data_IF_311893639453
#
_entry.id   IF_311893639453
#
_cell.length_a   1.000
_cell.length_b   1.000
_cell.length_c   1.000
_cell.angle_alpha   90.00
_cell.angle_beta   90.00
_cell.angle_gamma   90.00
#
_symmetry.space_group_name_H-M   'P 1'
#
loop_
_entity.id
_entity.type
_entity.pdbx_description
1 polymer ?
#
# COMPACT_ATOMS: atom_id res chain seq x y z
N UNK A 1 23.30 15.07 47.69
CA UNK A 1 22.87 14.07 45.98
C UNK A 1 21.47 14.57 46.68
N UNK A 2 20.48 15.23 45.58
CA UNK A 2 19.12 15.26 45.63
C UNK A 2 18.29 13.71 44.79
N UNK A 3 18.04 12.98 46.02
CA UNK A 3 16.85 11.64 45.26
C UNK A 3 16.35 12.37 44.28
N UNK A 4 16.42 12.93 42.69
CA UNK A 4 15.23 12.61 42.06
C UNK A 4 14.47 11.89 42.48
N UNK A 5 13.31 12.31 43.24
CA UNK A 5 11.91 11.14 43.02
C UNK A 5 11.39 11.23 41.99
N UNK A 6 11.03 10.04 41.67
CA UNK A 6 9.93 9.88 40.30
C UNK A 6 8.91 8.86 41.05
N UNK A 7 7.83 8.86 39.70
CA UNK A 7 6.92 8.29 39.99
C UNK A 7 6.84 6.86 39.99
N UNK A 8 7.14 5.74 40.76
CA UNK A 8 7.44 3.99 41.04
C UNK A 8 6.13 3.47 40.78
N UNK A 9 6.20 2.85 40.07
CA UNK A 9 5.21 1.34 40.02
C UNK A 9 6.00 0.16 41.02
N UNK A 10 5.32 -1.00 40.89
CA UNK A 10 5.50 -2.13 41.23
C UNK A 10 5.75 -2.84 39.80
N UNK A 11 7.17 -3.14 39.34
CA UNK A 11 7.43 -3.85 37.93
C UNK A 11 7.04 -5.10 37.86
N UNK A 12 6.67 -5.70 38.79
CA UNK A 12 6.28 -7.22 38.66
C UNK A 12 4.45 -7.23 38.37
N UNK A 13 3.65 -6.03 38.50
CA UNK A 13 2.41 -5.60 38.84
C UNK A 13 2.04 -4.68 37.73
N UNK A 14 2.89 -4.43 36.53
CA UNK A 14 2.39 -3.56 35.68
C UNK A 14 1.13 -3.82 34.94
N UNK A 15 -0.73 -3.89 36.13
CA UNK A 15 -1.56 -4.50 35.68
C UNK A 15 -2.30 -3.60 36.14
N UNK A 16 -3.87 -3.81 36.06
CA UNK A 16 -4.73 -2.63 37.14
C UNK A 16 -4.59 -2.77 38.57
N UNK A 17 -3.88 -4.26 39.24
CA UNK A 17 -3.56 -4.06 40.35
C UNK A 17 -2.46 -2.97 40.84
N UNK A 18 -1.12 -3.12 39.98
CA UNK A 18 -0.12 -2.13 40.75
C UNK A 18 -0.38 -0.62 40.11
N UNK A 19 -1.34 -0.48 39.27
CA UNK A 19 -1.68 1.06 38.92
C UNK A 19 -2.84 1.89 39.40
N UNK A 20 -3.42 0.29 40.39
CA UNK A 20 -4.33 1.18 41.67
C UNK A 20 -4.35 2.62 42.06
N UNK A 21 -3.10 2.84 42.46
CA UNK A 21 -2.93 4.69 42.89
C UNK A 21 -2.91 5.57 41.64
N UNK A 22 -2.38 5.42 41.17
CA UNK A 22 -2.48 5.93 39.72
C UNK A 22 -3.66 6.29 39.01
N UNK A 23 -4.30 5.10 38.96
CA UNK A 23 -5.96 5.45 38.21
C UNK A 23 -6.81 5.70 39.14
N UNK A 24 -6.68 6.20 40.40
CA UNK A 24 -7.24 6.70 41.66
C UNK A 24 -7.59 7.94 41.19
N UNK A 25 -5.73 8.23 41.30
CA UNK A 25 -5.47 10.16 41.11
C UNK A 25 -5.78 10.32 39.72
N UNK A 26 -5.87 9.85 38.27
CA UNK A 26 -6.56 10.07 37.39
C UNK A 26 -7.89 10.28 37.26
N UNK A 27 -8.69 9.38 38.06
CA UNK A 27 -10.27 9.58 38.18
C UNK A 27 -10.58 10.73 39.25
N UNK A 28 -9.20 11.77 39.86
CA UNK A 28 -9.95 12.94 40.57
C UNK A 28 -9.79 14.00 39.64
N UNK A 29 -9.45 13.85 38.48
CA UNK A 29 -9.33 14.70 37.73
C UNK A 29 -10.80 15.00 36.63
N UNK A 30 -11.94 14.64 37.27
CA UNK A 30 -12.65 14.41 36.22
C UNK A 30 -13.13 13.39 35.20
N UNK A 31 -12.01 12.33 35.11
CA UNK A 31 -11.27 11.97 33.79
C UNK A 31 -11.34 10.27 34.80
N UNK A 32 -12.67 9.43 33.64
CA UNK A 32 -12.24 7.97 34.06
C UNK A 32 -11.62 7.22 33.42
N UNK A 33 -10.99 6.12 34.34
CA UNK A 33 -10.20 5.46 33.59
C UNK A 33 -11.15 3.82 33.24
N UNK A 34 -11.65 3.06 31.94
CA UNK A 34 -12.85 2.36 32.24
C UNK A 34 -11.89 1.16 31.85
N UNK A 35 -10.01 0.92 31.09
CA UNK A 35 -10.13 -0.21 30.99
C UNK A 35 -8.38 -0.04 31.35
N UNK A 36 -7.94 -1.33 31.50
CA UNK A 36 -6.51 -1.30 31.93
C UNK A 36 -6.43 -2.00 30.87
N UNK A 37 -5.49 -1.91 29.55
CA UNK A 37 -4.65 -3.08 28.39
C UNK A 37 -3.13 -3.21 29.04
N UNK A 38 -2.80 -3.90 29.97
CA UNK A 38 -1.44 -4.34 29.53
C UNK A 38 -1.15 -6.01 29.62
N UNK A 39 -0.14 -6.30 28.37
CA UNK A 39 0.66 -7.71 28.86
C UNK A 39 1.17 -8.18 29.73
N UNK A 40 1.89 -7.13 30.77
CA UNK A 40 2.57 -7.54 31.70
C UNK A 40 4.18 -7.64 31.46
N UNK A 41 4.14 -8.29 29.77
CA UNK A 41 5.80 -8.81 29.33
C UNK A 41 6.85 -7.49 29.37
N UNK A 42 7.43 -7.68 29.88
CA UNK A 42 8.87 -7.05 29.67
C UNK A 42 9.18 -7.35 28.34
N UNK A 43 9.36 -6.13 27.50
CA UNK A 43 10.16 -5.90 26.20
C UNK A 43 11.46 -4.96 26.60
N UNK A 44 12.59 -5.39 25.71
CA UNK A 44 14.08 -4.51 25.90
C UNK A 44 13.98 -3.11 24.72
N UNK A 45 14.37 -2.18 25.58
CA UNK A 45 13.88 -0.95 25.02
C UNK A 45 14.86 -0.32 25.14
N UNK A 46 16.37 0.38 24.58
CA UNK A 46 17.36 0.87 24.50
C UNK A 46 18.26 0.52 25.26
N UNK A 47 18.50 -0.90 25.61
CA UNK A 47 19.02 -2.03 26.36
C UNK A 47 18.83 -1.85 27.60
N UNK A 48 17.48 -1.31 28.27
CA UNK A 48 16.68 -1.33 29.27
C UNK A 48 15.51 -2.46 29.21
N UNK A 49 15.08 -3.47 30.37
CA UNK A 49 13.74 -3.74 30.27
C UNK A 49 12.75 -2.82 30.12
N UNK A 50 11.67 -3.22 29.63
CA UNK A 50 10.36 -1.85 30.00
C UNK A 50 9.32 -2.67 29.69
N UNK A 51 8.15 -2.27 30.96
CA UNK A 51 6.84 -2.67 30.39
C UNK A 51 5.99 -1.63 29.92
N UNK A 52 4.76 -1.93 29.22
CA UNK A 52 3.83 -1.16 29.07
C UNK A 52 2.70 -1.59 29.06
N UNK A 53 1.85 -0.28 29.66
CA UNK A 53 0.48 -0.79 30.24
C UNK A 53 -0.75 0.47 29.28
N UNK A 54 -1.81 0.56 28.96
CA UNK A 54 -2.64 1.33 28.37
C UNK A 54 -4.03 1.46 29.09
N UNK A 55 -4.16 2.75 29.56
CA UNK A 55 -5.28 2.97 30.52
C UNK A 55 -6.21 3.81 29.22
N UNK A 56 -7.39 3.36 29.18
CA UNK A 56 -8.29 4.31 28.38
C UNK A 56 -9.52 4.39 29.25
N UNK A 57 -9.88 5.58 28.68
CA UNK A 57 -10.34 6.94 29.56
C UNK A 57 -11.87 6.62 28.61
N UNK A 58 -12.77 7.08 29.39
CA UNK A 58 -14.40 7.64 29.10
C UNK A 58 -14.45 8.21 28.19
N UNK A 59 -13.73 8.85 27.47
CA UNK A 59 -13.73 9.48 26.46
C UNK A 59 -13.15 9.04 25.29
N UNK A 60 -12.95 7.60 25.28
CA UNK A 60 -11.99 6.93 24.67
C UNK A 60 -10.61 7.35 24.35
N UNK A 61 -10.26 7.93 25.09
CA UNK A 61 -8.86 8.56 24.52
C UNK A 61 -7.96 7.41 25.47
N UNK A 62 -6.62 7.47 24.88
CA UNK A 62 -5.77 6.37 25.39
C UNK A 62 -4.23 6.99 26.23
N UNK A 63 -4.29 6.46 27.46
CA UNK A 63 -2.93 7.07 28.43
C UNK A 63 -2.37 5.43 28.00
N UNK A 64 -0.89 5.90 27.35
CA UNK A 64 -0.05 4.55 27.28
C UNK A 64 1.37 5.33 28.45
N UNK A 65 1.66 3.83 29.36
CA UNK A 65 2.76 4.38 30.49
C UNK A 65 3.97 3.34 30.31
N UNK A 66 5.29 3.54 30.26
CA UNK A 66 6.20 2.73 29.94
C UNK A 66 7.07 2.84 31.40
N UNK A 67 7.19 1.84 32.18
CA UNK A 67 7.52 1.47 32.95
C UNK A 67 9.15 0.68 32.77
N UNK A 68 10.03 1.04 33.55
CA UNK A 68 11.61 0.62 33.42
C UNK A 68 11.51 -0.73 34.64
N UNK A 69 12.55 -1.27 34.29
CA UNK A 69 12.85 -2.27 35.31
C UNK A 69 13.36 -1.88 36.99
N UNK A 70 13.17 -0.94 37.12
CA UNK A 70 13.35 -0.12 38.31
C UNK A 70 12.24 0.01 38.97
N UNK A 71 11.19 0.26 38.17
CA UNK A 71 9.80 0.43 38.49
C UNK A 71 9.36 2.03 38.48
N UNK A 72 10.36 2.88 37.68
CA UNK A 72 9.96 3.97 37.32
C UNK A 72 9.17 4.45 36.35
N UNK A 73 8.67 5.25 35.89
CA UNK A 73 7.59 5.57 34.74
C UNK A 73 8.67 6.59 33.86
N UNK A 74 8.57 5.94 32.92
CA UNK A 74 10.04 6.61 31.90
C UNK A 74 9.45 7.27 30.74
N UNK A 75 8.28 7.09 30.70
CA UNK A 75 7.47 7.52 29.24
C UNK A 75 5.80 7.64 29.30
N UNK A 76 5.36 8.76 29.45
CA UNK A 76 3.69 8.79 29.29
C UNK A 76 3.17 9.67 27.89
N UNK A 77 2.56 8.97 27.31
CA UNK A 77 1.83 9.49 26.15
C UNK A 77 0.55 9.62 25.97
N UNK A 78 -0.34 10.33 25.59
CA UNK A 78 -2.27 10.28 25.96
C UNK A 78 -2.20 10.55 23.78
N UNK A 79 -3.07 9.26 23.87
CA UNK A 79 -2.80 9.74 21.97
C UNK A 79 -1.96 9.30 21.37
N UNK A 80 -0.85 8.51 21.59
CA UNK A 80 0.50 8.35 20.85
C UNK A 80 1.17 9.39 21.05
N UNK A 81 1.15 10.93 21.45
CA UNK A 81 1.86 11.98 22.01
C UNK A 81 2.53 12.22 23.35
N UNK A 82 3.53 12.39 23.23
CA UNK A 82 4.21 12.74 24.42
C UNK A 82 3.56 13.62 25.55
N UNK A 83 3.17 13.52 26.74
CA UNK A 83 2.96 14.72 27.63
C UNK A 83 4.03 15.06 28.53
N UNK A 84 4.02 17.06 27.82
CA UNK A 84 5.01 17.78 28.51
C UNK A 84 5.12 17.85 29.90
N UNK A 85 6.30 17.59 30.50
CA UNK A 85 6.27 17.69 32.03
C UNK A 85 5.79 16.21 32.76
N UNK A 86 6.00 14.96 32.26
CA UNK A 86 5.00 13.98 32.68
C UNK A 86 6.03 13.55 33.94
N UNK A 87 7.16 13.86 33.98
CA UNK A 87 8.02 13.49 34.51
C UNK A 87 7.57 14.61 35.70
N UNK A 88 7.08 13.44 37.33
CA UNK A 88 6.97 14.13 38.27
C UNK A 88 7.07 13.63 39.75
N UNK A 89 7.44 13.85 41.18
CA UNK A 89 8.27 13.04 41.86
C UNK A 89 7.34 11.75 42.77
N UNK A 90 5.99 11.82 42.47
CA UNK A 90 5.16 10.86 43.38
C UNK A 90 3.84 10.82 41.71
N UNK A 91 3.57 9.25 42.48
CA UNK A 91 2.74 8.82 41.28
C UNK A 91 0.85 9.65 41.16
N UNK A 92 0.79 10.09 42.39
CA UNK A 92 -0.41 11.23 42.64
C UNK A 92 -0.64 12.52 41.78
N UNK A 93 0.79 13.13 41.92
CA UNK A 93 0.79 13.80 41.14
C UNK A 93 0.90 13.69 39.30
N UNK A 94 1.70 12.38 39.47
CA UNK A 94 1.69 12.26 37.79
C UNK A 94 0.38 11.70 37.21
N UNK A 95 -0.70 10.98 38.11
CA UNK A 95 -1.88 10.67 38.17
C UNK A 95 -2.58 12.29 37.62
N UNK A 96 -2.48 13.04 38.27
CA UNK A 96 -2.85 14.48 38.36
C UNK A 96 -2.71 15.34 36.92
N UNK A 97 -1.53 15.47 36.39
CA UNK A 97 -0.73 15.49 35.26
C UNK A 97 -1.05 15.09 34.31
N UNK A 98 -1.50 13.58 34.36
CA UNK A 98 -1.83 12.84 33.04
C UNK A 98 -3.60 13.14 32.87
N UNK A 99 -4.19 13.10 34.00
CA UNK A 99 -5.52 13.40 33.80
C UNK A 99 -5.84 14.71 33.69
N UNK A 100 -5.54 15.52 33.95
CA UNK A 100 -5.82 17.47 33.20
C UNK A 100 -4.88 17.34 31.76
N UNK A 101 -4.11 16.48 31.40
CA UNK A 101 -3.90 16.84 30.16
C UNK A 101 -4.65 15.97 29.26
N UNK A 102 -5.55 14.70 30.04
CA UNK A 102 -6.86 14.31 29.03
C UNK A 102 -7.77 15.07 29.07
N UNK A 103 -8.25 15.71 29.81
CA UNK A 103 -9.36 16.94 30.71
C UNK A 103 -9.09 17.74 29.51
N UNK A 104 -8.26 18.96 28.98
CA UNK A 104 -7.63 19.87 28.41
C UNK A 104 -7.61 19.25 26.36
N UNK A 105 -7.35 18.05 26.26
CA UNK A 105 -7.31 17.06 25.10
C UNK A 105 -8.97 16.67 24.48
N UNK A 106 -9.52 16.59 25.32
CA UNK A 106 -11.15 16.25 25.40
C UNK A 106 -11.66 16.67 23.95
N UNK A 107 -11.84 17.75 24.21
CA UNK A 107 -12.57 18.74 23.42
C UNK A 107 -11.77 18.71 21.68
N UNK A 108 -10.70 18.44 21.80
CA UNK A 108 -9.49 18.56 20.29
C UNK A 108 -9.88 17.38 20.05
N UNK A 109 -9.48 16.06 20.88
CA UNK A 109 -10.03 14.43 20.64
C UNK A 109 -11.75 14.36 19.44
N UNK A 110 -13.01 14.81 20.41
CA UNK A 110 -13.90 14.47 20.01
C UNK A 110 -14.05 15.55 18.58
N UNK A 111 -13.61 16.77 18.27
CA UNK A 111 -13.46 16.93 17.32
C UNK A 111 -12.53 16.26 16.15
N UNK A 112 -11.74 15.58 16.74
CA UNK A 112 -10.76 15.04 15.59
C UNK A 112 -11.49 13.44 15.24
N UNK A 113 -12.62 13.01 16.40
CA UNK A 113 -13.53 12.34 16.02
C UNK A 113 -14.42 12.23 15.07
N UNK A 114 -15.16 13.41 15.41
CA UNK A 114 -16.02 14.03 14.29
C UNK A 114 -15.66 14.17 13.31
N UNK A 115 -14.47 14.63 13.28
CA UNK A 115 -14.16 14.58 11.55
C UNK A 115 -13.70 13.53 10.96
N UNK A 116 -13.45 12.33 11.71
CA UNK A 116 -12.66 11.36 11.11
C UNK A 116 -14.40 10.47 10.51
N UNK A 117 -15.38 10.75 10.87
CA UNK A 117 -16.64 10.36 11.50
C UNK A 117 -17.11 10.77 9.68
N UNK A 118 -16.95 12.00 10.07
CA UNK A 118 -17.64 13.04 8.87
C UNK A 118 -16.88 12.26 7.44
N UNK A 119 -15.77 11.64 7.39
CA UNK A 119 -14.60 11.74 6.12
C UNK A 119 -15.41 9.71 5.97
N UNK A 120 -15.94 9.10 6.59
CA UNK A 120 -16.41 8.13 6.60
C UNK A 120 -17.37 7.96 6.25
N UNK A 121 -18.42 8.95 6.68
CA UNK A 121 -19.89 9.22 5.92
C UNK A 121 -19.66 9.61 5.07
N UNK A 122 -19.45 10.57 4.21
CA UNK A 122 -18.71 11.43 3.55
C UNK A 122 -17.41 11.07 2.87
N UNK A 123 -17.64 9.77 2.22
CA UNK A 123 -16.27 9.71 1.23
C UNK A 123 -16.16 10.72 0.21
N UNK A 124 -15.58 12.26 0.42
CA UNK A 124 -15.19 12.99 -0.47
C UNK A 124 -14.58 12.20 -1.53
N UNK A 125 -14.72 11.91 -2.66
CA UNK A 125 -14.33 11.62 -4.06
C UNK A 125 -12.84 12.61 -3.90
N UNK A 126 -11.91 12.31 -2.77
CA UNK A 126 -10.63 12.61 -3.00
C UNK A 126 -10.19 11.37 -4.08
N UNK A 127 -10.21 11.39 -5.24
CA UNK A 127 -9.70 10.72 -6.50
C UNK A 127 -8.37 10.98 -5.76
N UNK A 128 -7.90 9.64 -5.54
CA UNK A 128 -6.53 9.23 -5.02
C UNK A 128 -5.38 9.81 -5.47
N UNK A 129 -4.73 10.68 -5.27
CA UNK A 129 -3.42 11.57 -5.95
C UNK A 129 -2.47 10.80 -6.80
N UNK A 130 -2.77 9.37 -6.57
CA UNK A 130 -1.85 7.99 -7.20
C UNK A 130 -3.17 7.06 -7.40
N UNK A 131 -3.33 6.40 -8.35
CA UNK A 131 -4.16 5.49 -9.06
C UNK A 131 -4.45 4.33 -7.88
N UNK A 132 -5.16 3.51 -7.45
CA UNK A 132 -5.13 2.61 -6.44
C UNK A 132 -4.72 1.61 -7.58
N UNK A 133 -3.88 0.56 -6.34
CA UNK A 133 -3.30 -0.69 -6.81
C UNK A 133 -4.35 -1.78 -7.77
N UNK A 134 -5.63 -1.79 -7.55
CA UNK A 134 -6.44 -2.11 -8.19
C UNK A 134 -6.99 -1.41 -9.98
N UNK A 135 -6.97 -0.61 -9.54
CA UNK A 135 -7.12 0.43 -11.02
C UNK A 135 -5.79 0.16 -11.98
N UNK A 136 -4.61 -0.10 -11.31
CA UNK A 136 -3.65 0.40 -12.20
C UNK A 136 -3.33 -1.45 -12.82
N UNK A 137 -3.88 -2.47 -11.98
CA UNK A 137 -3.85 -4.16 -12.24
C UNK A 137 -5.06 -3.91 -13.36
N UNK A 138 -6.05 -3.55 -13.14
CA UNK A 138 -7.33 -3.44 -14.32
C UNK A 138 -6.77 -3.31 -15.94
N UNK A 139 -6.04 -1.42 -15.01
CA UNK A 139 -5.81 -0.99 -16.76
C UNK A 139 -4.36 -1.89 -17.26
N UNK A 140 -3.50 -2.28 -16.66
CA UNK A 140 -3.03 -3.09 -17.20
C UNK A 140 -3.49 -4.64 -17.85
N UNK A 141 -4.03 -5.55 -17.19
CA UNK A 141 -5.39 -6.47 -17.99
C UNK A 141 -5.57 -6.00 -19.18
N UNK A 142 -6.48 -4.89 -19.27
CA UNK A 142 -6.97 -4.09 -20.23
C UNK A 142 -6.09 -3.94 -21.99
N UNK A 143 -5.21 -3.02 -21.27
CA UNK A 143 -3.56 -3.26 -22.05
C UNK A 143 -3.18 -4.09 -22.66
N UNK A 144 -3.33 -5.05 -21.84
CA UNK A 144 -2.78 -7.02 -22.44
C UNK A 144 -3.44 -7.57 -23.33
N UNK A 145 -5.01 -7.08 -22.88
CA UNK A 145 -6.09 -8.03 -23.93
C UNK A 145 -6.01 -7.46 -25.59
N UNK A 146 -5.51 -6.16 -25.40
CA UNK A 146 -5.05 -5.27 -26.40
C UNK A 146 -4.29 -5.65 -27.05
N UNK A 147 -3.50 -5.73 -26.69
CA UNK A 147 -2.00 -6.62 -27.41
C UNK A 147 -2.15 -7.75 -27.80
N UNK A 148 -2.50 -8.52 -27.18
CA UNK A 148 -3.12 -10.06 -27.69
C UNK A 148 -3.83 -9.60 -28.86
N UNK A 149 -5.00 -9.47 -28.82
CA UNK A 149 -5.67 -8.83 -30.45
C UNK A 149 -5.48 -8.58 -30.82
N UNK A 150 -3.87 -7.45 -30.75
CA UNK A 150 -3.49 -7.07 -32.05
C UNK A 150 -2.43 -8.13 -32.47
N UNK A 151 -1.97 -8.44 -31.44
CA UNK A 151 -0.62 -9.53 -32.20
C UNK A 151 -1.34 -10.50 -32.76
N UNK A 152 -2.50 -11.05 -32.38
CA UNK A 152 -3.35 -12.16 -33.49
C UNK A 152 -4.17 -11.75 -35.08
N UNK A 153 -4.74 -10.34 -34.78
CA UNK A 153 -4.20 -9.89 -35.87
C UNK A 153 -3.15 -9.61 -36.89
N UNK A 154 -2.46 -9.28 -36.62
CA UNK A 154 -0.61 -9.45 -37.29
C UNK A 154 -0.44 -10.53 -37.51
N UNK A 155 -0.80 -11.57 -36.45
CA UNK A 155 -0.25 -12.83 -37.27
C UNK A 155 -1.15 -13.35 -38.14
N UNK A 156 -2.51 -13.13 -38.31
CA UNK A 156 -3.61 -13.42 -39.42
C UNK A 156 -2.97 -12.96 -40.29
N UNK A 157 -2.63 -11.22 -40.88
CA UNK A 157 -2.31 -10.58 -41.87
C UNK A 157 -0.53 -11.15 -42.39
N UNK A 158 -0.03 -11.87 -41.70
CA UNK A 158 1.44 -12.57 -41.69
C UNK A 158 0.80 -13.61 -42.71
N UNK A 159 -0.13 -14.59 -42.11
CA UNK A 159 -0.41 -15.72 -43.08
C UNK A 159 -1.33 -15.27 -43.99
N UNK A 160 -2.17 -14.48 -44.19
CA UNK A 160 -2.42 -13.79 -45.37
C UNK A 160 -1.50 -13.46 -46.20
N UNK A 161 -0.70 -12.51 -46.17
CA UNK A 161 0.00 -12.12 -47.22
C UNK A 161 1.16 -13.15 -47.75
N UNK A 162 1.21 -14.34 -46.84
CA UNK A 162 2.47 -15.71 -46.76
C UNK A 162 1.31 -16.33 -48.30
N UNK A 163 0.31 -16.59 -48.15
CA UNK A 163 -0.48 -17.15 -49.00
C UNK A 163 -0.75 -15.78 -50.16
N UNK A 164 -0.67 -14.94 -50.25
CA UNK A 164 0.00 -14.46 -51.54
C UNK A 164 0.43 -14.35 -52.18
N UNK A 165 1.93 -13.97 -51.17
CA UNK A 165 3.16 -14.47 -52.23
C UNK A 165 3.50 -15.67 -52.98
N UNK A 166 2.87 -16.93 -52.44
CA UNK A 166 2.44 -18.20 -52.72
C UNK A 166 2.20 -18.23 -53.99
N UNK A 167 0.87 -17.54 -54.18
CA UNK A 167 -0.16 -17.36 -55.62
C UNK A 167 0.40 -16.60 -56.40
N UNK A 168 1.23 -15.44 -56.21
CA UNK A 168 1.87 -14.67 -56.90
C UNK A 168 3.17 -15.53 -57.59
N UNK A 169 4.10 -15.96 -56.53
CA UNK A 169 5.22 -16.84 -57.39
C UNK A 169 4.41 -17.86 -58.24
N UNK A 170 3.30 -18.22 -57.93
CA UNK A 170 2.63 -19.52 -58.99
C UNK A 170 2.63 -18.81 -60.04
N UNK A 171 1.49 -17.59 -60.08
CA UNK A 171 1.32 -16.82 -61.48
C UNK A 171 2.82 -16.55 -61.78
N UNK A 172 3.86 -16.00 -61.71
CA UNK A 172 5.23 -16.17 -61.97
C UNK A 172 5.59 -16.46 -62.90
N UNK A 173 5.86 -18.16 -62.26
CA UNK A 173 5.95 -19.14 -63.26
C UNK A 173 5.54 -19.95 -64.61
N UNK A 174 4.10 -19.57 -64.11
CA UNK A 174 3.30 -19.81 -65.28
C UNK A 174 3.24 -18.89 -66.51
N UNK A 175 3.21 -17.44 -66.22
CA UNK A 175 3.66 -16.63 -67.08
C UNK A 175 5.08 -16.50 -67.70
N UNK A 176 6.38 -16.60 -66.74
CA UNK A 176 7.09 -17.29 -67.34
C UNK A 176 7.25 -18.43 -68.33
N UNK A 177 6.63 -19.44 -68.08
CA UNK A 177 6.63 -21.11 -69.01
C UNK A 177 5.69 -20.42 -70.45
N UNK A 178 5.13 -19.29 -70.06
CA UNK A 178 4.06 -19.31 -71.18
C UNK A 178 5.11 -18.14 -72.34
N UNK A 179 5.63 -17.32 -72.05
CA UNK A 179 6.39 -16.56 -72.39
C UNK A 179 7.54 -17.47 -73.16
N UNK A 180 8.37 -18.15 -72.50
CA UNK A 180 9.21 -19.40 -72.87
C UNK A 180 9.17 -19.85 -73.82
N UNK A 181 7.82 -20.42 -74.23
CA UNK A 181 7.11 -21.25 -74.80
C UNK A 181 6.75 -20.28 -76.64
N UNK A 182 6.03 -19.29 -76.24
CA UNK A 182 6.00 -18.13 -77.22
C UNK A 182 7.44 -18.11 -78.48
N UNK A 183 7.79 -17.46 -77.16
CA UNK A 183 9.82 -17.41 -77.75
C UNK A 183 10.12 -18.56 -78.18
N UNK A 184 10.02 -19.83 -77.98
CA UNK A 184 10.32 -20.72 -78.66
C UNK A 184 9.51 -21.02 -80.17
N UNK A 185 8.38 -20.57 -80.50
CA UNK A 185 7.39 -20.74 -81.33
C UNK A 185 7.75 -19.65 -82.44
N UNK A 186 7.98 -18.57 -81.80
CA UNK A 186 8.48 -17.39 -82.70
C UNK A 186 9.93 -17.82 -83.31
N UNK A 187 10.87 -18.62 -82.64
CA UNK A 187 12.08 -18.78 -82.99
C UNK A 187 11.56 -20.04 -84.13
N UNK A 188 10.66 -21.21 -84.17
CA UNK A 188 10.78 -21.71 -84.93
C UNK A 188 9.83 -21.03 -86.44
N UNK A 189 8.93 -20.21 -85.99
CA UNK A 189 8.35 -19.69 -86.96
C UNK A 189 9.39 -18.79 -87.98
N UNK A 190 10.38 -18.09 -87.67
CA UNK A 190 11.43 -16.97 -87.96
C UNK A 190 12.61 -18.07 -88.52
N UNK A 191 12.45 -19.57 -88.25
CA UNK A 191 13.53 -20.32 -89.03
C UNK A 191 12.73 -20.87 -90.39
N UNK A 192 11.24 -21.08 -89.93
CA UNK A 192 10.49 -21.37 -91.51
C UNK A 192 10.00 -20.62 -92.01
N UNK A 193 10.17 -19.01 -92.02
CA UNK A 193 10.35 -18.22 -92.92
C UNK A 193 11.31 -17.79 -93.87
N UNK A 194 12.26 -18.35 -92.85
CA UNK A 194 13.70 -18.00 -93.92
C UNK A 194 13.87 -19.31 -94.88
N UNK A 195 13.55 -20.40 -94.29
CA UNK A 195 13.54 -21.88 -95.32
C UNK A 195 12.36 -21.03 -96.55
N UNK A 196 11.45 -20.98 -96.55
CA UNK A 196 10.35 -20.36 -97.29
C UNK A 196 11.13 -19.36 -98.76
N UNK A 197 12.01 -18.31 -97.95
CA UNK A 197 12.33 -16.86 -99.17
C UNK A 197 13.36 -17.88 -98.94
N UNK A 198 14.22 -18.98 -99.26
CA UNK A 198 15.67 -19.38 -99.81
C UNK A 198 14.97 -20.43 -100.82
N UNK A 199 13.76 -20.50 -100.84
CA UNK A 199 12.89 -22.00 -102.02
C UNK A 199 12.57 -21.06 -103.29
N UNK A 200 12.87 -20.28 -102.78
CA UNK A 200 12.22 -19.18 -104.48
C UNK A 200 13.34 -18.60 -104.93
#
# INVERSE_FOLDING_TARGET
MTKNKYATVDFDQVNEKGLKSLIAAINKTSVTVIEVDSSNRATTKDGVKVKTAKLVLNDGQILAIQVNDTGDISSVRLNGKAIPNAQSPDIKTLGTVMGQAARKNSAKFQKSLIAKAKRVANPVDKKPAVKSNFQRLQEAKQRNAQVVAAYKSAQNSVSFNQQQITDLRAKLDKETGRLNNEKARNGELKRRLKQLKAGN
#
